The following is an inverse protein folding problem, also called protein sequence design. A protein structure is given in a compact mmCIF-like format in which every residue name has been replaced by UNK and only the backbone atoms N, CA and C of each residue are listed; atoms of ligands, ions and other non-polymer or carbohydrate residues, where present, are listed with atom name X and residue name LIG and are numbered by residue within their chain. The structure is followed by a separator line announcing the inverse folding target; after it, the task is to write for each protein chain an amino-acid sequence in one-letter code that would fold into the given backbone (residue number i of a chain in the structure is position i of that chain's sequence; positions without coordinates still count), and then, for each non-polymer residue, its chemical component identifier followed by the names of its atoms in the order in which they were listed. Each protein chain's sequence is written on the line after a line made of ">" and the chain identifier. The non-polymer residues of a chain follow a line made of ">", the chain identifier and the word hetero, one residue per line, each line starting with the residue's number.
data_IF_077676541127
#
_entry.id   IF_077676541127
#
_cell.length_a   1.000
_cell.length_b   1.000
_cell.length_c   1.000
_cell.angle_alpha   90.00
_cell.angle_beta   90.00
_cell.angle_gamma   90.00
#
_symmetry.space_group_name_H-M   'P 1'
#
loop_
_entity.id
_entity.type
_entity.pdbx_description
1 polymer ?
#
# COMPACT_ATOMS: atom_id res chain seq x y z
N UNK A 1 3.05 17.29 -5.04
CA UNK A 1 3.87 15.83 -5.07
C UNK A 1 4.56 16.33 -4.00
N UNK A 2 4.54 14.84 -3.52
CA UNK A 2 6.20 14.58 -2.49
C UNK A 2 6.92 14.73 -3.05
N UNK A 3 8.36 15.76 -2.56
CA UNK A 3 9.09 15.80 -3.27
C UNK A 3 10.38 14.13 -2.81
N UNK A 4 10.64 13.48 -3.97
CA UNK A 4 11.57 12.29 -3.13
C UNK A 4 12.48 12.23 -3.89
N UNK A 5 13.86 12.12 -2.73
CA UNK A 5 15.23 12.89 -3.22
C UNK A 5 15.83 11.53 -3.48
N UNK A 6 16.57 12.40 -4.71
CA UNK A 6 17.37 11.30 -5.73
C UNK A 6 18.83 10.85 -5.26
N UNK A 7 18.94 11.33 -4.03
CA UNK A 7 20.06 10.98 -3.25
C UNK A 7 20.56 9.72 -2.94
N UNK A 8 22.13 9.00 -3.50
CA UNK A 8 21.75 8.17 -3.15
C UNK A 8 22.20 7.28 -1.72
N UNK A 9 21.76 6.14 -1.79
CA UNK A 9 20.44 5.62 -0.25
C UNK A 9 21.81 4.35 -0.29
N UNK A 10 21.58 3.93 0.68
CA UNK A 10 22.40 2.21 0.94
C UNK A 10 21.02 1.36 1.50
N UNK A 11 21.29 0.14 1.16
CA UNK A 11 20.35 -0.72 1.75
C UNK A 11 19.90 -0.73 3.04
N UNK A 12 20.50 -1.13 3.69
CA UNK A 12 20.79 -0.59 5.07
C UNK A 12 20.19 0.67 5.45
N UNK A 13 20.38 1.88 5.39
CA UNK A 13 19.63 3.44 4.95
C UNK A 13 17.88 2.77 4.81
N UNK A 14 17.96 2.36 3.87
CA UNK A 14 16.47 2.45 3.26
C UNK A 14 15.66 1.22 4.40
N UNK A 15 16.61 0.15 4.80
CA UNK A 15 15.68 -0.33 5.45
C UNK A 15 15.27 0.12 6.93
N UNK A 16 16.27 0.87 7.28
CA UNK A 16 16.40 1.66 8.71
C UNK A 16 15.43 2.98 8.81
N UNK A 17 15.49 3.73 7.74
CA UNK A 17 14.16 4.60 7.10
C UNK A 17 12.46 3.82 7.12
N UNK A 18 12.67 2.70 6.80
CA UNK A 18 11.25 1.71 6.72
C UNK A 18 11.04 1.53 7.86
N UNK A 19 11.86 0.91 8.83
CA UNK A 19 11.64 0.31 9.89
C UNK A 19 11.09 1.76 11.05
N UNK A 20 12.03 2.83 10.95
CA UNK A 20 11.20 3.88 11.44
C UNK A 20 9.94 4.44 11.21
N UNK A 21 10.01 4.50 9.82
CA UNK A 21 8.28 4.69 9.53
C UNK A 21 7.44 3.85 10.15
N UNK A 22 7.75 2.60 9.90
CA UNK A 22 6.54 1.74 10.20
C UNK A 22 6.55 1.94 12.47
N UNK A 23 7.55 2.08 13.12
CA UNK A 23 7.59 2.69 13.92
C UNK A 23 6.56 3.61 14.61
N UNK A 24 6.78 4.54 13.60
CA UNK A 24 5.67 5.67 13.87
C UNK A 24 4.25 5.35 13.41
N UNK A 25 3.99 3.95 12.99
CA UNK A 25 2.16 3.42 12.21
C UNK A 25 1.76 2.70 13.74
N UNK A 26 2.96 2.53 14.63
CA UNK A 26 2.19 2.22 15.95
C UNK A 26 1.03 2.69 16.73
N UNK A 27 1.24 4.25 16.58
CA UNK A 27 0.23 5.38 17.05
C UNK A 27 -1.14 5.75 16.47
N UNK A 28 -0.96 5.81 14.84
CA UNK A 28 -2.02 6.04 14.04
C UNK A 28 -3.15 4.64 14.48
N UNK A 29 -2.46 3.37 14.30
CA UNK A 29 -3.11 2.17 14.52
C UNK A 29 -3.75 2.24 15.75
N UNK A 30 -3.01 2.59 16.91
CA UNK A 30 -3.69 2.46 18.25
C UNK A 30 -5.22 3.66 18.73
N UNK A 31 -4.78 4.75 17.83
CA UNK A 31 -6.08 5.75 17.76
C UNK A 31 -6.99 5.22 17.08
N UNK A 32 -6.55 4.53 15.64
CA UNK A 32 -8.46 3.80 15.15
C UNK A 32 -9.09 2.66 16.05
N UNK A 33 -7.91 1.73 17.29
CA UNK A 33 -8.38 0.93 17.55
C UNK A 33 -9.23 1.28 18.83
N UNK A 34 -8.73 2.39 20.03
CA UNK A 34 -9.20 3.16 20.75
C UNK A 34 -10.37 3.88 20.37
N UNK A 35 -10.17 4.68 18.82
CA UNK A 35 -11.89 5.31 18.66
C UNK A 35 -13.15 4.71 18.42
N UNK A 36 -12.10 3.07 17.50
CA UNK A 36 -13.75 1.89 17.42
C UNK A 36 -14.06 1.35 18.33
N UNK A 37 -13.49 1.21 19.87
CA UNK A 37 -13.57 0.60 20.87
C UNK A 37 -14.51 1.47 22.03
N UNK A 38 -14.15 3.12 21.56
CA UNK A 38 -15.00 3.91 22.39
C UNK A 38 -16.51 4.28 21.21
N UNK A 39 -16.71 4.08 20.16
CA UNK A 39 -17.75 4.29 19.12
C UNK A 39 -18.80 2.58 19.69
N UNK A 40 -17.94 1.40 20.22
CA UNK A 40 -18.55 0.20 20.74
C UNK A 40 -19.32 0.58 22.10
N UNK A 41 -18.44 1.46 23.04
CA UNK A 41 -19.50 1.94 23.77
C UNK A 41 -20.08 2.59 24.29
N UNK A 42 -19.87 3.67 23.34
CA UNK A 42 -21.20 4.87 23.30
C UNK A 42 -22.51 3.43 22.67
N UNK A 43 -22.15 2.82 21.63
CA UNK A 43 -23.47 2.11 21.20
C UNK A 43 -23.96 1.24 22.41
N UNK A 44 -22.94 0.76 23.04
CA UNK A 44 -23.33 -0.26 23.72
C UNK A 44 -24.76 0.63 25.12
N UNK A 45 -24.64 1.63 25.09
CA UNK A 45 -25.19 2.83 26.37
C UNK A 45 -26.37 3.13 25.52
N UNK A 46 -26.91 3.31 24.47
CA UNK A 46 -28.10 3.46 23.31
C UNK A 46 -29.11 2.54 23.72
N UNK A 47 -28.85 1.65 23.72
CA UNK A 47 -29.82 0.40 24.13
C UNK A 47 -30.32 0.52 25.46
N UNK A 48 -29.70 1.19 26.64
CA UNK A 48 -30.11 1.91 27.70
C UNK A 48 -30.95 3.11 27.63
N UNK A 49 -30.22 4.40 26.48
CA UNK A 49 -31.34 5.83 26.59
C UNK A 49 -30.63 6.25 25.15
N UNK A 50 -32.03 6.14 24.67
CA UNK A 50 -31.61 6.37 22.85
C UNK A 50 -31.55 8.08 22.37
N UNK A 51 -32.01 9.07 23.40
CA UNK A 51 -31.88 10.06 23.24
C UNK A 51 -30.39 10.79 24.03
N UNK A 52 -29.98 10.24 24.16
CA UNK A 52 -28.51 10.67 25.25
C UNK A 52 -27.85 11.11 24.00
N UNK A 53 -27.54 12.92 23.91
CA UNK A 53 -27.00 13.98 23.04
C UNK A 53 -25.68 12.99 23.22
N UNK A 54 -25.14 12.83 24.54
CA UNK A 54 -23.50 12.66 24.45
C UNK A 54 -23.14 11.54 23.98
N UNK A 55 -23.97 10.43 23.26
CA UNK A 55 -23.71 9.45 22.35
C UNK A 55 -23.89 9.96 21.04
N UNK A 56 -24.05 10.66 20.35
CA UNK A 56 -23.54 11.18 19.10
C UNK A 56 -22.80 12.09 19.29
N UNK A 57 -22.44 12.72 20.36
CA UNK A 57 -20.79 14.00 20.04
C UNK A 57 -20.20 12.81 20.47
N UNK A 58 -19.99 11.50 21.61
CA UNK A 58 -18.67 10.37 21.29
C UNK A 58 -18.86 9.81 20.17
N UNK A 59 -19.87 9.56 19.13
CA UNK A 59 -19.25 8.81 18.00
C UNK A 59 -18.79 9.92 16.93
N UNK A 60 -19.29 10.95 16.70
CA UNK A 60 -18.32 11.72 16.29
C UNK A 60 -17.00 12.34 16.21
N UNK A 61 -16.86 12.18 17.88
CA UNK A 61 -15.42 11.97 18.07
C UNK A 61 -14.54 10.88 17.56
N UNK A 62 -14.95 9.66 17.89
CA UNK A 62 -13.89 8.51 17.49
C UNK A 62 -14.19 8.61 16.09
N UNK A 63 -15.23 8.87 15.16
CA UNK A 63 -14.83 8.94 13.96
C UNK A 63 -14.08 9.83 13.28
N UNK A 64 -14.50 10.71 13.66
CA UNK A 64 -13.31 12.20 13.89
C UNK A 64 -11.78 11.89 13.96
N UNK A 65 -11.61 10.88 15.23
CA UNK A 65 -9.94 10.14 15.39
C UNK A 65 -9.59 8.60 14.17
N UNK A 66 -10.54 8.24 14.50
CA UNK A 66 -9.99 7.04 13.08
C UNK A 66 -10.09 7.88 11.92
N UNK A 67 -10.64 8.71 11.44
CA UNK A 67 -10.28 9.55 10.11
C UNK A 67 -8.85 10.27 10.26
N UNK A 68 -8.72 11.11 11.05
CA UNK A 68 -7.15 11.06 11.30
C UNK A 68 -5.85 10.21 11.21
N UNK A 69 -6.30 9.14 12.07
CA UNK A 69 -5.62 8.30 12.11
C UNK A 69 -6.00 7.04 10.75
N UNK A 70 -6.40 7.41 9.74
CA UNK A 70 -6.44 6.70 8.76
C UNK A 70 -5.58 7.48 7.82
N UNK A 71 -6.08 8.63 7.70
CA UNK A 71 -5.17 10.05 7.01
C UNK A 71 -3.67 9.94 7.34
N UNK A 72 -3.43 9.79 8.53
CA UNK A 72 -2.01 9.63 9.19
C UNK A 72 -1.21 8.62 8.25
N UNK A 73 -1.89 7.37 8.37
CA UNK A 73 -1.36 6.12 7.66
C UNK A 73 -1.28 6.44 6.57
N UNK A 74 -1.74 7.05 5.44
CA UNK A 74 -2.06 7.27 4.24
C UNK A 74 -0.83 8.06 4.45
N UNK A 75 -0.38 8.87 5.00
CA UNK A 75 0.93 10.12 4.62
C UNK A 75 2.37 9.21 5.17
N UNK A 76 2.15 8.76 6.31
CA UNK A 76 3.25 7.57 6.40
C UNK A 76 3.38 6.72 5.52
N UNK A 77 2.28 6.00 5.17
CA UNK A 77 2.07 4.84 4.03
C UNK A 77 4.30 5.68 2.68
N UNK A 78 2.96 6.52 2.41
CA UNK A 78 3.83 7.32 1.52
C UNK A 78 4.95 7.91 1.17
N UNK A 79 5.62 8.02 2.90
CA UNK A 79 7.09 8.20 2.97
C UNK A 79 8.30 6.86 2.76
N UNK A 80 7.55 5.72 2.88
CA UNK A 80 8.44 4.63 2.84
C UNK A 80 8.46 3.70 1.49
N UNK A 81 7.18 3.94 0.67
CA UNK A 81 7.20 2.99 -0.42
C UNK A 81 6.33 3.87 -1.40
N UNK A 82 6.63 3.90 -2.66
CA UNK A 82 6.15 3.99 -3.95
C UNK A 82 5.25 2.88 -4.19
N UNK A 83 3.92 4.06 -4.25
CA UNK A 83 2.83 2.39 -4.41
C UNK A 83 1.40 3.05 -5.52
N UNK A 84 1.29 2.41 -6.72
CA UNK A 84 -0.14 2.81 -7.73
C UNK A 84 -0.99 1.44 -6.90
N UNK A 85 -2.51 2.33 -7.09
CA UNK A 85 -3.17 1.65 -6.78
C UNK A 85 -4.64 1.75 -8.07
N UNK A 86 -5.82 0.23 -8.13
CA UNK A 86 -6.26 0.95 -9.14
C UNK A 86 -7.40 2.17 -9.22
N UNK A 87 -7.71 2.10 -10.06
CA UNK A 87 -8.46 3.60 -10.39
C UNK A 87 -10.04 3.86 -9.51
N UNK A 88 -10.50 4.25 -8.85
CA UNK A 88 -11.43 4.66 -8.02
C UNK A 88 -11.21 3.83 -6.44
N UNK A 89 -10.17 3.27 -6.37
CA UNK A 89 -9.77 2.56 -5.16
C UNK A 89 -10.01 3.53 -3.84
N UNK A 90 -9.13 4.67 -4.19
CA UNK A 90 -9.64 6.38 -2.75
C UNK A 90 -10.28 6.15 -2.31
N UNK A 91 -11.75 5.95 -3.05
CA UNK A 91 -12.61 6.22 -1.56
C UNK A 91 -13.50 4.89 -1.26
N UNK A 92 -12.86 4.00 -1.49
CA UNK A 92 -13.36 2.77 -1.43
C UNK A 92 -12.89 1.91 0.31
N UNK A 93 -12.01 2.77 0.67
CA UNK A 93 -11.37 2.40 1.75
C UNK A 93 -12.35 3.32 2.91
N UNK A 94 -12.61 4.59 2.59
CA UNK A 94 -13.50 5.26 3.75
C UNK A 94 -14.80 4.54 3.58
N UNK A 95 -15.60 3.35 2.92
CA UNK A 95 -16.55 2.61 2.59
C UNK A 95 -16.20 0.70 3.90
N UNK A 96 -15.13 0.41 2.65
CA UNK A 96 -14.72 -0.92 3.53
C UNK A 96 -14.37 -1.05 4.83
N UNK A 97 -13.62 0.01 5.32
CA UNK A 97 -12.88 -0.07 6.67
C UNK A 97 -14.44 0.36 7.68
N UNK A 98 -14.59 1.18 7.71
CA UNK A 98 -16.30 1.36 8.86
C UNK A 98 -17.15 0.07 8.25
N UNK A 99 -17.59 -0.30 6.90
CA UNK A 99 -18.57 -1.52 6.53
C UNK A 99 -18.37 -3.11 7.43
N UNK A 100 -16.62 -3.00 7.34
CA UNK A 100 -16.03 -4.16 7.86
C UNK A 100 -16.32 -3.87 9.23
N UNK A 101 -15.83 -2.75 9.83
CA UNK A 101 -16.04 -2.79 11.39
C UNK A 101 -17.13 -2.69 12.04
N UNK A 102 -18.12 -2.09 11.38
CA UNK A 102 -19.53 -2.15 11.62
C UNK A 102 -20.23 -3.86 11.70
N UNK A 103 -20.03 -4.19 10.34
CA UNK A 103 -20.16 -5.69 10.45
C UNK A 103 -19.90 -6.09 11.92
N UNK A 104 -18.27 -6.91 11.48
CA UNK A 104 -17.93 -7.40 12.48
C UNK A 104 -18.40 -6.96 14.49
N UNK A 105 -18.78 -5.40 14.63
CA UNK A 105 -19.19 -4.72 15.92
C UNK A 105 -20.75 -5.33 16.08
N UNK A 106 -21.73 -5.42 14.43
CA UNK A 106 -22.95 -6.10 14.58
C UNK A 106 -23.16 -7.45 14.95
N UNK A 107 -22.02 -8.27 14.96
CA UNK A 107 -21.58 -9.89 14.60
C UNK A 107 -21.62 -10.22 16.34
N UNK A 108 -20.64 -9.28 16.60
CA UNK A 108 -20.16 -9.50 18.33
C UNK A 108 -21.34 -8.98 18.56
N UNK A 109 -21.69 -7.89 18.46
CA UNK A 109 -23.19 -7.90 19.37
C UNK A 109 -24.13 -8.50 19.23
N UNK A 110 -24.58 -9.53 18.44
CA UNK A 110 -26.04 -10.21 17.71
C UNK A 110 -25.34 -11.31 18.63
N UNK A 111 -24.39 -11.82 18.70
CA UNK A 111 -23.67 -13.24 19.30
C UNK A 111 -23.96 -13.02 20.95
N UNK A 112 -23.36 -11.86 21.35
CA UNK A 112 -23.69 -11.52 22.98
C UNK A 112 -24.95 -11.32 23.31
N UNK A 113 -25.94 -11.10 22.47
CA UNK A 113 -27.08 -10.72 23.09
C UNK A 113 -28.36 -12.31 22.91
N UNK A 114 -27.79 -12.88 21.38
CA UNK A 114 -28.43 -13.80 21.53
C UNK A 114 -27.69 -15.04 22.63
N UNK A 115 -26.26 -14.82 22.96
CA UNK A 115 -26.16 -16.31 24.18
C UNK A 115 -26.73 -15.67 25.45
N UNK A 116 -26.99 -13.58 25.72
CA UNK A 116 -27.82 -13.44 27.07
C UNK A 116 -29.62 -13.92 26.84
N UNK A 117 -30.09 -14.16 25.56
CA UNK A 117 -30.94 -14.40 25.41
C UNK A 117 -31.55 -16.25 25.92
N UNK A 118 -30.37 -16.58 25.80
CA UNK A 118 -30.56 -18.24 25.75
C UNK A 118 -29.96 -18.50 27.14
N UNK A 119 -30.33 -17.61 28.26
CA UNK A 119 -29.69 -17.48 29.61
C UNK A 119 -28.40 -18.11 29.75
N UNK A 120 -27.42 -17.69 29.21
CA UNK A 120 -26.45 -18.11 29.25
C UNK A 120 -25.58 -16.88 30.04
N UNK A 121 -24.92 -16.80 31.14
CA UNK A 121 -23.95 -15.21 31.44
C UNK A 121 -22.79 -15.02 30.82
N UNK A 122 -22.78 -14.15 30.25
CA UNK A 122 -21.18 -13.89 29.09
C UNK A 122 -20.90 -12.78 30.40
N UNK A 123 -19.79 -13.25 31.24
CA UNK A 123 -19.12 -12.48 31.97
C UNK A 123 -18.45 -11.17 30.62
N UNK A 124 -18.05 -9.61 31.23
CA UNK A 124 -17.70 -9.02 30.54
C UNK A 124 -16.54 -9.18 29.46
N UNK A 125 -15.75 -10.13 30.37
CA UNK A 125 -14.32 -10.47 29.78
C UNK A 125 -14.57 -11.46 28.36
N UNK A 126 -15.67 -12.40 28.11
CA UNK A 126 -16.31 -12.81 27.38
C UNK A 126 -16.52 -11.96 26.26
N UNK A 127 -17.41 -10.56 26.19
CA UNK A 127 -17.91 -9.67 25.67
C UNK A 127 -16.47 -9.03 25.21
N UNK A 128 -15.78 -8.41 25.78
CA UNK A 128 -14.42 -8.03 25.12
C UNK A 128 -13.25 -9.03 24.65
N UNK A 129 -13.57 -10.35 24.32
CA UNK A 129 -12.74 -11.38 23.90
C UNK A 129 -13.22 -11.17 22.26
N UNK A 130 -14.62 -11.30 22.02
CA UNK A 130 -15.63 -11.31 21.00
C UNK A 130 -15.45 -10.05 20.04
N UNK A 131 -15.03 -8.81 20.81
CA UNK A 131 -15.09 -7.66 20.10
C UNK A 131 -13.66 -7.57 20.02
N UNK A 132 -12.40 -8.08 20.71
CA UNK A 132 -10.65 -7.97 20.01
C UNK A 132 -10.77 -8.77 18.87
N UNK A 133 -11.51 -10.03 18.83
CA UNK A 133 -11.65 -11.04 17.20
C UNK A 133 -12.25 -10.29 16.12
N UNK A 134 -13.16 -9.58 16.47
CA UNK A 134 -14.07 -8.83 15.60
C UNK A 134 -12.92 -7.77 15.01
N UNK A 135 -12.47 -6.87 15.77
CA UNK A 135 -11.38 -6.20 15.25
C UNK A 135 -10.42 -6.60 14.47
N UNK A 136 -9.63 -7.53 15.19
CA UNK A 136 -8.96 -8.03 14.49
C UNK A 136 -9.41 -8.79 12.96
N UNK A 137 -10.52 -9.52 13.25
CA UNK A 137 -10.96 -10.13 11.66
C UNK A 137 -11.50 -8.45 10.48
N UNK A 138 -11.89 -7.16 11.70
CA UNK A 138 -12.10 -6.29 10.09
C UNK A 138 -10.54 -5.53 9.79
N UNK A 139 -9.06 -5.92 10.44
CA UNK A 139 -7.76 -5.52 10.03
C UNK A 139 -7.72 -6.22 8.97
N UNK A 140 -7.93 -7.65 9.50
CA UNK A 140 -7.78 -8.93 7.98
C UNK A 140 -8.50 -8.34 6.85
N UNK A 141 -9.77 -8.00 6.64
CA UNK A 141 -10.00 -7.34 5.75
C UNK A 141 -9.74 -6.18 5.21
N UNK A 142 -9.14 -5.21 5.89
CA UNK A 142 -8.82 -3.94 5.90
C UNK A 142 -7.33 -4.46 4.76
N UNK A 143 -6.20 -5.29 5.55
CA UNK A 143 -4.95 -6.17 4.75
C UNK A 143 -5.23 -6.62 3.72
N UNK A 144 -6.45 -7.19 3.18
CA UNK A 144 -6.96 -7.99 2.18
C UNK A 144 -7.27 -7.28 1.17
N UNK A 145 -8.03 -6.15 1.70
CA UNK A 145 -8.55 -5.00 0.61
C UNK A 145 -7.33 -4.35 -0.12
N UNK A 146 -6.20 -4.07 0.79
CA UNK A 146 -4.51 -3.06 0.56
C UNK A 146 -4.87 -3.87 -0.51
N UNK A 147 -4.08 -5.65 -0.11
CA UNK A 147 -3.46 -6.10 -1.12
C UNK A 147 -4.20 -6.24 -2.58
N UNK A 148 -5.70 -6.57 -2.80
CA UNK A 148 -6.52 -6.14 -3.64
C UNK A 148 -6.78 -4.97 -4.52
N UNK A 149 -6.13 -3.45 -4.08
CA UNK A 149 -6.23 -2.59 -4.66
C UNK A 149 -4.82 -2.06 -5.13
N UNK A 150 -4.06 -2.81 -4.57
CA UNK A 150 -2.59 -2.22 -5.14
C UNK A 150 -2.01 -2.42 -6.38
N UNK A 151 -1.63 -2.29 -7.68
CA UNK A 151 -0.75 -2.71 -8.65
C UNK A 151 0.40 -2.60 -8.77
N UNK A 152 1.27 -1.86 -8.17
CA UNK A 152 2.28 -2.03 -8.24
C UNK A 152 3.10 -1.09 -6.97
N UNK A 153 3.99 -1.87 -6.05
CA UNK A 153 4.43 -1.08 -4.93
C UNK A 153 6.02 -1.41 -5.27
N UNK A 154 6.61 -0.47 -4.36
CA UNK A 154 8.18 -0.03 -4.56
C UNK A 154 8.96 0.22 -3.41
N UNK A 155 9.26 -0.40 -2.33
CA UNK A 155 10.35 -0.25 -1.63
C UNK A 155 11.59 -0.76 -1.39
N UNK A 156 11.98 -0.76 -0.03
CA UNK A 156 13.59 -1.29 0.25
C UNK A 156 13.36 -2.83 0.41
N UNK A 157 12.02 -3.32 0.77
CA UNK A 157 12.21 -4.63 -0.08
C UNK A 157 12.50 -5.18 -1.24
N UNK A 158 11.79 -4.72 -2.28
CA UNK A 158 12.08 -4.89 -3.75
C UNK A 158 10.71 -3.93 -4.13
N UNK A 159 10.59 -4.62 -5.84
CA UNK A 159 9.54 -3.78 -6.59
C UNK A 159 8.52 -4.88 -6.65
N UNK A 160 7.20 -5.27 -6.20
CA UNK A 160 6.29 -5.88 -6.38
C UNK A 160 5.02 -5.31 -7.18
N UNK A 161 5.28 -5.67 -8.91
CA UNK A 161 4.20 -5.74 -9.50
C UNK A 161 3.09 -6.76 -8.97
N UNK A 162 1.91 -6.13 -8.35
CA UNK A 162 0.76 -7.51 -7.95
C UNK A 162 -0.07 -8.17 -9.18
N UNK A 163 0.63 -8.47 -10.09
CA UNK A 163 0.21 -9.48 -11.05
C UNK A 163 0.45 -11.17 -10.54
N UNK A 164 -0.43 -11.76 -10.86
CA UNK A 164 -0.98 -13.00 -10.34
C UNK A 164 0.64 -14.07 -11.34
N UNK A 165 1.86 -13.28 -10.94
CA UNK A 165 3.20 -14.10 -11.01
C UNK A 165 3.26 -14.06 -9.94
N UNK A 166 4.47 -15.84 -9.42
CA UNK A 166 5.13 -16.01 -8.51
C UNK A 166 6.54 -15.46 -8.38
N UNK A 167 6.79 -13.94 -8.14
CA UNK A 167 7.77 -13.57 -8.29
C UNK A 167 8.28 -12.89 -6.79
N UNK A 168 8.85 -12.97 -6.28
CA UNK A 168 8.74 -12.60 -4.71
C UNK A 168 9.07 -11.45 -4.52
N UNK A 169 9.52 -10.62 -5.89
CA UNK A 169 10.26 -9.14 -5.55
C UNK A 169 11.40 -8.61 -5.06
N UNK A 170 12.17 -9.40 -4.49
CA UNK A 170 13.20 -9.08 -4.00
C UNK A 170 14.19 -8.16 -5.08
N UNK A 171 15.09 -7.38 -4.68
CA UNK A 171 16.28 -6.39 -5.22
C UNK A 171 16.96 -7.50 -5.65
N UNK A 172 16.97 -8.64 -5.17
CA UNK A 172 18.31 -9.20 -5.19
C UNK A 172 17.79 -10.17 -6.92
N UNK A 173 16.68 -10.74 -6.93
CA UNK A 173 15.88 -11.23 -8.05
C UNK A 173 15.87 -10.18 -9.08
N UNK A 174 15.93 -8.95 -9.09
CA UNK A 174 16.06 -7.86 -10.25
C UNK A 174 17.01 -7.05 -10.66
N UNK A 175 17.12 -7.53 -11.61
CA UNK A 175 18.50 -6.62 -12.84
C UNK A 175 17.77 -5.76 -13.42
N UNK A 176 16.92 -4.98 -13.64
CA UNK A 176 16.54 -3.42 -14.68
C UNK A 176 15.13 -3.73 -14.20
N UNK A 177 14.44 -2.59 -14.73
CA UNK A 177 13.25 -2.01 -14.96
C UNK A 177 12.70 -1.52 -16.22
N UNK A 178 12.17 -1.88 -16.82
CA UNK A 178 11.64 -1.20 -18.05
C UNK A 178 10.00 -0.78 -18.12
N UNK A 179 10.13 0.61 -18.28
CA UNK A 179 9.04 1.31 -18.35
C UNK A 179 8.22 1.92 -19.99
N UNK A 180 7.13 1.45 -20.51
CA UNK A 180 6.34 2.14 -21.21
C UNK A 180 5.64 2.60 -21.55
N UNK A 181 5.09 3.97 -22.47
CA UNK A 181 3.76 4.77 -22.16
C UNK A 181 3.02 3.78 -23.35
N UNK A 182 1.96 3.47 -22.70
CA UNK A 182 0.55 3.21 -23.98
C UNK A 182 -0.62 4.23 -23.40
N UNK A 183 -1.45 4.39 -24.51
CA UNK A 183 -2.86 5.56 -24.28
C UNK A 183 -3.54 5.30 -23.02
N UNK A 184 -3.34 6.08 -22.42
CA UNK A 184 -3.98 6.46 -20.91
C UNK A 184 -3.06 5.25 -20.02
N UNK A 185 -1.96 4.58 -19.97
CA UNK A 185 -1.49 3.93 -19.25
C UNK A 185 0.26 3.57 -19.44
N UNK A 186 0.90 3.00 -18.06
CA UNK A 186 2.04 3.37 -18.10
C UNK A 186 2.10 1.63 -17.60
N UNK A 187 2.62 0.51 -18.74
CA UNK A 187 3.46 -0.76 -18.30
C UNK A 187 4.75 -0.60 -17.96
N UNK A 188 5.01 -1.35 -16.88
CA UNK A 188 5.94 -1.17 -15.66
C UNK A 188 6.43 -2.86 -15.86
N UNK A 189 7.86 -3.40 -16.56
CA UNK A 189 8.21 -4.38 -16.60
C UNK A 189 9.19 -5.24 -15.68
N UNK A 190 9.96 -5.96 -15.25
CA UNK A 190 11.24 -5.95 -14.48
C UNK A 190 11.69 -7.11 -15.33
N UNK A 191 12.90 -6.97 -15.79
CA UNK A 191 14.46 -7.67 -16.19
C UNK A 191 14.62 -8.54 -15.03
N UNK A 192 15.08 -9.54 -14.79
CA UNK A 192 15.07 -10.74 -13.54
C UNK A 192 16.46 -11.36 -13.56
N UNK A 193 16.98 -11.37 -12.55
CA UNK A 193 18.69 -11.51 -12.69
C UNK A 193 18.35 -13.30 -13.02
N UNK A 194 19.51 -13.63 -14.13
CA UNK A 194 19.65 -15.05 -14.43
C UNK A 194 19.32 -16.20 -13.37
N UNK A 195 18.53 -16.97 -13.88
CA UNK A 195 17.99 -17.93 -12.90
C UNK A 195 17.26 -17.65 -11.95
N UNK A 196 16.17 -16.80 -11.54
CA UNK A 196 15.17 -16.46 -10.53
C UNK A 196 14.13 -17.21 -11.85
N UNK A 197 13.72 -17.76 -10.58
CA UNK A 197 12.41 -18.59 -10.74
C UNK A 197 11.09 -17.92 -10.79
N UNK A 198 10.44 -18.11 -12.07
CA UNK A 198 9.51 -16.95 -12.34
C UNK A 198 7.83 -17.86 -12.96
N UNK A 199 6.87 -17.70 -12.14
CA UNK A 199 5.63 -17.87 -13.33
C UNK A 199 5.77 -16.42 -14.49
N UNK A 200 6.04 -16.79 -15.47
CA UNK A 200 5.46 -15.82 -16.50
C UNK A 200 3.92 -14.52 -16.35
N UNK A 201 3.89 -13.64 -16.17
CA UNK A 201 2.37 -12.91 -16.50
C UNK A 201 1.77 -13.50 -18.09
N UNK A 202 0.62 -13.98 -17.86
CA UNK A 202 -0.30 -13.96 -19.12
C UNK A 202 -0.55 -12.81 -19.86
N UNK A 203 -0.16 -12.80 -21.36
CA UNK A 203 -0.26 -11.37 -21.84
C UNK A 203 -1.37 -11.65 -22.09
N UNK A 204 -1.93 -9.94 -22.34
CA UNK A 204 -3.27 -9.05 -22.23
C UNK A 204 -3.55 -8.36 -23.45
N UNK A 205 -3.99 -8.70 -24.26
CA UNK A 205 -4.72 -7.23 -25.05
C UNK A 205 -3.78 -5.65 -24.75
N UNK A 206 -2.97 -5.44 -25.86
CA UNK A 206 -2.57 -3.87 -25.47
C UNK A 206 -1.10 -3.87 -24.46
N UNK A 207 -0.84 -5.06 -23.88
CA UNK A 207 0.59 -5.19 -23.61
C UNK A 207 1.63 -4.95 -24.43
N UNK A 208 2.91 -4.42 -23.82
CA UNK A 208 3.51 -4.14 -24.66
C UNK A 208 5.42 -4.80 -24.44
N UNK A 209 4.88 -4.74 -23.04
CA UNK A 209 5.96 -5.51 -22.82
C UNK A 209 6.40 -7.11 -22.65
N UNK A 210 5.47 -7.85 -23.52
CA UNK A 210 5.10 -9.31 -23.39
C UNK A 210 6.28 -10.11 -23.50
N UNK A 211 7.76 -9.84 -23.75
CA UNK A 211 8.42 -10.71 -23.51
C UNK A 211 9.33 -10.38 -22.13
N UNK A 212 8.52 -9.61 -21.34
CA UNK A 212 9.52 -9.38 -19.98
C UNK A 212 8.46 -10.17 -18.98
N UNK A 213 8.92 -11.31 -18.31
CA UNK A 213 7.86 -12.39 -17.11
C UNK A 213 7.48 -12.00 -16.30
N UNK A 214 7.67 -10.25 -15.82
CA UNK A 214 6.75 -9.88 -14.60
C UNK A 214 6.43 -8.29 -15.14
N UNK A 215 5.15 -8.00 -15.59
CA UNK A 215 4.98 -6.97 -15.86
C UNK A 215 3.50 -6.62 -15.89
N UNK A 216 3.22 -4.79 -15.15
CA UNK A 216 1.98 -4.66 -14.61
C UNK A 216 1.76 -3.73 -15.31
N UNK A 217 0.20 -3.32 -15.71
CA UNK A 217 -0.19 -1.89 -16.55
C UNK A 217 -0.89 -1.06 -15.79
N UNK A 218 0.03 0.25 -15.25
CA UNK A 218 -0.69 1.09 -14.31
C UNK A 218 -1.48 2.46 -14.88
N UNK A 219 -2.34 3.05 -14.52
CA UNK A 219 -2.64 4.59 -15.10
C UNK A 219 -1.71 5.39 -15.35
N UNK A 220 -1.88 6.10 -16.45
CA UNK A 220 -0.11 6.85 -16.60
C UNK A 220 -0.75 8.48 -15.69
N UNK A 221 -1.85 8.96 -14.82
CA UNK A 221 -1.91 9.68 -14.36
C UNK A 221 -1.58 9.20 -12.88
N UNK A 222 -1.15 8.13 -12.47
CA UNK A 222 -0.43 7.80 -11.32
C UNK A 222 1.31 6.88 -11.08
N UNK A 223 1.35 7.41 -12.18
CA UNK A 223 2.83 6.51 -12.61
C UNK A 223 3.40 8.20 -12.37
N UNK A 224 4.39 8.30 -11.83
CA UNK A 224 5.40 8.97 -11.32
C UNK A 224 6.87 9.12 -11.86
N UNK A 225 7.88 9.61 -12.51
CA UNK A 225 8.73 8.68 -12.61
C UNK A 225 9.83 9.35 -11.93
N UNK A 226 9.99 10.35 -11.14
CA UNK A 226 10.90 10.76 -10.14
C UNK A 226 11.29 9.74 -9.04
N UNK A 227 9.77 9.46 -8.71
CA UNK A 227 9.05 8.67 -7.12
C UNK A 227 9.51 7.28 -7.64
N UNK A 228 9.62 6.27 -9.24
CA UNK A 228 10.17 5.09 -9.51
C UNK A 228 11.89 5.36 -9.24
N UNK A 229 12.56 6.60 -9.53
CA UNK A 229 13.95 6.90 -9.56
C UNK A 229 14.20 6.55 -7.86
N UNK A 230 13.57 7.42 -7.44
CA UNK A 230 13.43 7.21 -5.55
C UNK A 230 13.35 5.97 -5.65
N UNK A 231 12.29 5.20 -6.24
CA UNK A 231 11.99 3.59 -5.43
C UNK A 231 13.11 2.82 -5.96
N UNK A 232 13.66 2.50 -7.24
CA UNK A 232 15.06 2.15 -7.62
C UNK A 232 16.10 2.50 -6.36
N UNK A 233 16.61 4.01 -6.04
CA UNK A 233 17.41 3.94 -4.91
C UNK A 233 17.50 3.42 -3.73
N UNK A 234 16.06 2.43 -3.38
CA UNK A 234 16.07 1.93 -2.47
C UNK A 234 16.40 0.51 -2.20
N UNK A 235 16.75 -0.05 -3.31
CA UNK A 235 18.25 -1.08 -3.32
C UNK A 235 19.48 -1.00 -2.74
N UNK A 236 19.64 -0.09 -2.89
CA UNK A 236 21.06 0.44 -2.53
C UNK A 236 21.97 -0.30 -3.51
N UNK A 237 21.93 -0.42 -4.63
CA UNK A 237 22.21 -0.71 -5.65
C UNK A 237 22.72 0.19 -6.89
N UNK A 238 23.97 0.34 -7.43
CA UNK A 238 24.14 1.47 -8.78
C UNK A 238 23.98 0.87 -9.80
N UNK A 239 23.59 -0.57 -10.11
CA UNK A 239 23.50 -1.30 -11.55
C UNK A 239 22.27 -1.47 -11.84
N UNK A 240 21.51 -1.40 -11.69
CA UNK A 240 19.79 -1.47 -12.10
C UNK A 240 19.63 -0.18 -12.55
N UNK A 241 19.06 -0.70 -14.55
CA UNK A 241 18.83 0.30 -14.92
C UNK A 241 17.34 0.62 -14.80
N UNK A 242 17.21 2.02 -15.44
CA UNK A 242 15.59 1.96 -15.76
C UNK A 242 16.08 2.17 -17.02
N UNK A 243 15.12 1.83 -17.81
CA UNK A 243 15.03 2.16 -19.69
C UNK A 243 13.24 2.20 -19.72
N UNK A 244 13.38 3.36 -20.53
CA UNK A 244 12.24 3.39 -21.58
C UNK A 244 12.26 2.52 -22.74
N UNK A 245 11.11 2.01 -22.81
CA UNK A 245 10.68 1.07 -24.38
C UNK A 245 9.55 2.63 -24.94
N UNK A 246 10.40 2.50 -26.02
CA UNK A 246 9.36 3.71 -27.06
C UNK A 246 9.63 2.88 -28.22
N UNK A 247 8.49 3.10 -29.39
CA UNK A 247 8.46 2.25 -31.14
C UNK A 247 10.11 2.64 -31.57
N UNK A 248 10.80 3.54 -31.32
CA UNK A 248 11.89 3.79 -32.07
C UNK A 248 12.60 2.93 -31.06
N UNK A 249 12.77 2.49 -30.18
CA UNK A 249 13.33 1.73 -28.99
C UNK A 249 13.62 1.52 -28.12
N UNK A 250 14.85 1.29 -27.17
CA UNK A 250 14.86 1.85 -25.85
C UNK A 250 15.98 2.60 -25.78
N UNK A 251 15.46 3.51 -24.98
CA UNK A 251 16.31 4.62 -24.21
C UNK A 251 16.61 4.16 -22.63
N UNK A 252 18.04 4.37 -22.53
CA UNK A 252 18.52 3.95 -21.00
C UNK A 252 17.97 5.86 -19.90
N UNK A 253 17.16 5.51 -18.98
CA UNK A 253 17.20 6.99 -18.26
C UNK A 253 18.38 7.09 -17.36
N UNK A 254 18.69 5.92 -16.75
CA UNK A 254 19.71 6.02 -15.78
C UNK A 254 19.51 4.69 -14.85
N UNK A 255 20.70 4.83 -13.97
CA UNK A 255 21.26 3.57 -12.72
C UNK A 255 20.59 4.07 -11.86
N UNK A 256 19.98 3.10 -10.73
CA UNK A 256 19.85 3.15 -9.70
C UNK A 256 21.10 4.23 -8.97
N UNK A 257 20.97 5.03 -7.73
CA UNK A 257 21.68 5.75 -7.10
C UNK A 257 22.81 6.67 -7.89
N UNK A 258 22.44 6.80 -9.28
CA UNK A 258 23.60 7.49 -10.14
C UNK A 258 22.62 8.51 -11.04
N UNK A 259 21.69 8.75 -10.79
CA UNK A 259 20.65 10.03 -11.49
C UNK A 259 21.01 10.71 -11.98
N UNK A 260 22.40 11.57 -11.35
CA UNK A 260 23.02 12.44 -11.73
C UNK A 260 24.14 12.26 -12.93
N UNK A 261 24.55 11.15 -13.11
CA UNK A 261 25.47 10.89 -13.76
C UNK A 261 24.86 10.27 -15.39
N UNK A 262 23.73 9.73 -15.50
CA UNK A 262 23.07 9.99 -16.63
C UNK A 262 22.55 11.39 -17.44
N UNK A 263 22.52 12.88 -16.41
CA UNK A 263 21.85 13.71 -17.50
C UNK A 263 23.16 14.40 -18.03
N UNK A 264 24.31 14.31 -17.72
CA UNK A 264 25.57 14.46 -18.16
C UNK A 264 25.90 13.93 -19.56
N UNK A 265 25.99 12.75 -19.72
CA UNK A 265 25.80 12.06 -21.11
C UNK A 265 25.12 12.73 -21.86
N UNK A 266 24.19 13.16 -22.28
CA UNK A 266 23.03 14.02 -23.22
C UNK A 266 24.11 15.18 -23.46
N UNK A 267 24.76 15.98 -23.03
CA UNK A 267 25.14 17.25 -22.71
C UNK A 267 26.18 17.32 -23.32
N UNK A 268 27.29 16.65 -24.14
CA UNK A 268 28.06 16.92 -24.85
C UNK A 268 27.60 16.44 -26.45
N UNK A 269 27.75 17.91 -26.86
CA UNK A 269 27.59 17.82 -28.27
C UNK A 269 29.08 17.11 -28.95
N UNK A 270 29.04 16.41 -29.93
CA UNK A 270 30.45 15.49 -30.07
C UNK A 270 30.59 16.56 -31.03
N UNK A 271 31.46 17.51 -31.48
CA UNK A 271 32.11 18.74 -32.03
C UNK A 271 33.20 18.89 -32.24
N UNK A 272 33.83 17.80 -33.11
CA UNK A 272 35.05 17.82 -33.74
C UNK A 272 36.47 17.91 -32.79
#
# INVERSE_FOLDING_TARGET
>A
MAEYSLEPVTREQALAAKTAAFKKLNWPISFIGVSTLGLFIAGYNIVNDPTAQAFWVASGICILVAAVGVLRLKTVAKQWSYRITRQNTGLGWLIAIPAALGTFALIGWGTSAGLQALGIPIARVVGIIILAISILAAMVVAGLYWGATLLFKADADGLFPMCKTEHDGSWDTIDGVVVTTAPGTVEIGLILAPGTKVTSAKNKPGEILTDLPVRVLVPDNKFDLEAMKWALNQSGRTDVPLIERTPDGHQLLGYSNRWRQATISIATPRHQ
#
